data_IF_320742576176
#
_entry.id   IF_320742576176
#
_cell.length_a   1.000
_cell.length_b   1.000
_cell.length_c   1.000
_cell.angle_alpha   90.00
_cell.angle_beta   90.00
_cell.angle_gamma   90.00
#
_symmetry.space_group_name_H-M   'P 1'
#
loop_
_entity.id
_entity.type
_entity.pdbx_description
1 polymer ?
#
# COMPACT_ATOMS: atom_id res chain seq x y z
N UNK A 1 11.61 -6.68 14.99
CA UNK A 1 11.48 -5.67 14.72
C UNK A 1 11.86 -6.22 13.26
N UNK A 2 11.32 -5.24 12.20
CA UNK A 2 11.08 -5.14 10.22
C UNK A 2 12.47 -5.02 9.61
N UNK A 3 13.14 -5.75 9.34
CA UNK A 3 14.04 -5.54 8.42
C UNK A 3 13.62 -4.34 7.16
N UNK A 4 14.63 -3.75 6.75
CA UNK A 4 13.99 -3.13 5.65
C UNK A 4 14.10 -3.95 4.51
N UNK A 5 14.69 -5.05 4.42
CA UNK A 5 14.24 -6.04 3.16
C UNK A 5 12.89 -6.47 3.11
N UNK A 6 12.44 -6.81 4.62
CA UNK A 6 11.24 -7.30 4.71
C UNK A 6 10.06 -6.48 3.46
N UNK A 7 10.79 -4.82 3.31
CA UNK A 7 9.56 -4.32 2.18
C UNK A 7 10.07 -4.10 0.84
N UNK A 8 11.38 -4.42 0.62
CA UNK A 8 12.18 -4.28 -0.30
C UNK A 8 11.37 -4.77 -1.75
N UNK A 9 11.34 -4.47 -2.37
CA UNK A 9 10.40 -4.81 -3.88
C UNK A 9 9.23 -5.91 -3.55
N UNK A 10 8.61 -6.03 -2.93
CA UNK A 10 7.60 -6.60 -2.08
C UNK A 10 6.57 -6.12 -0.56
N UNK A 11 5.01 -6.04 -0.84
CA UNK A 11 4.79 -5.83 0.12
C UNK A 11 5.20 -6.87 1.72
N UNK A 12 5.25 -5.67 2.84
CA UNK A 12 5.21 -5.85 3.97
C UNK A 12 3.80 -5.67 4.53
N UNK A 13 3.16 -6.94 5.01
CA UNK A 13 2.27 -6.78 5.85
C UNK A 13 2.11 -6.66 7.45
N UNK A 14 2.30 -5.20 7.51
CA UNK A 14 2.81 -4.94 9.49
C UNK A 14 1.70 -4.94 10.06
N UNK A 15 0.25 -4.34 9.82
CA UNK A 15 -0.50 -4.82 11.04
C UNK A 15 -1.63 -5.09 10.44
N UNK A 16 -2.73 -6.13 11.42
CA UNK A 16 -4.17 -6.19 10.80
C UNK A 16 -4.92 -6.39 12.09
N UNK A 17 -5.78 -6.23 11.39
CA UNK A 17 -6.96 -6.74 12.83
C UNK A 17 -6.57 -8.39 13.38
N UNK A 18 -6.96 -7.83 14.92
CA UNK A 18 -6.77 -8.81 15.88
C UNK A 18 -6.67 -10.37 15.58
N UNK A 19 -7.61 -10.74 14.61
CA UNK A 19 -7.77 -11.93 14.11
C UNK A 19 -7.17 -12.31 12.84
N UNK A 20 -6.37 -11.38 12.52
CA UNK A 20 -5.99 -11.62 10.63
C UNK A 20 -4.20 -12.13 11.25
N UNK A 21 -3.83 -11.96 10.15
CA UNK A 21 -2.09 -12.93 9.99
C UNK A 21 -0.92 -11.83 9.80
N UNK A 22 -1.09 -10.45 10.29
CA UNK A 22 -0.18 -9.72 10.68
C UNK A 22 0.55 -9.79 11.91
N UNK A 23 1.91 -9.59 12.19
CA UNK A 23 2.54 -9.72 13.57
C UNK A 23 2.20 -8.44 14.25
N UNK A 24 1.94 -7.24 14.42
CA UNK A 24 0.69 -5.96 14.74
C UNK A 24 -0.48 -6.18 14.90
N UNK A 25 -0.79 -6.66 16.10
CA UNK A 25 -2.35 -6.48 15.98
C UNK A 25 -3.26 -5.02 16.14
N UNK A 26 -3.90 -4.39 15.89
CA UNK A 26 -5.02 -3.83 16.34
C UNK A 26 -6.72 -4.23 16.07
N UNK A 27 -7.44 -3.51 16.85
CA UNK A 27 -8.98 -3.40 17.28
C UNK A 27 -9.93 -3.22 16.14
N UNK A 28 -9.02 -3.06 14.55
CA UNK A 28 -10.08 -2.16 13.81
C UNK A 28 -9.76 -2.74 12.80
N UNK A 29 -10.79 -3.59 11.60
CA UNK A 29 -10.96 -3.44 10.27
C UNK A 29 -10.18 -2.99 9.67
N UNK A 30 -8.56 -3.14 9.52
CA UNK A 30 -7.83 -2.60 8.90
C UNK A 30 -6.59 -3.18 8.79
N UNK A 31 -5.87 -3.34 7.15
CA UNK A 31 -4.65 -3.95 6.73
C UNK A 31 -3.66 -2.79 7.00
N UNK A 32 -2.17 -2.87 7.44
CA UNK A 32 -1.24 -1.87 6.83
C UNK A 32 -0.11 -2.47 6.14
N UNK A 33 0.03 -1.89 5.10
CA UNK A 33 1.34 -2.56 4.24
C UNK A 33 2.08 -1.28 3.66
N UNK A 34 3.77 -1.86 3.60
CA UNK A 34 4.30 -1.03 3.33
C UNK A 34 5.46 -1.54 2.63
N UNK A 35 5.85 -1.05 1.67
CA UNK A 35 6.51 -1.19 0.07
C UNK A 35 7.63 -0.03 0.07
N UNK A 36 8.69 -0.63 -0.33
CA UNK A 36 9.97 0.17 -0.91
C UNK A 36 10.44 -0.44 -2.16
N UNK A 37 9.81 0.31 -3.15
CA UNK A 37 9.83 0.23 -4.61
C UNK A 37 11.20 0.79 -5.07
N UNK A 38 11.97 -0.26 -5.87
CA UNK A 38 12.89 -0.02 -6.70
C UNK A 38 12.93 1.07 -7.71
N UNK A 39 13.54 1.77 -8.60
CA UNK A 39 13.62 2.39 -9.95
C UNK A 39 13.00 1.45 -11.04
N UNK A 40 12.46 1.97 -11.99
CA UNK A 40 11.83 0.86 -13.28
C UNK A 40 10.97 -0.49 -12.53
N UNK A 41 11.13 -0.52 -11.27
CA UNK A 41 10.33 -2.14 -11.06
C UNK A 41 8.74 -1.77 -11.06
N UNK A 42 7.86 -2.68 -11.38
CA UNK A 42 6.53 -2.98 -10.85
C UNK A 42 5.92 -3.59 -10.02
N UNK A 43 4.62 -3.24 -9.12
CA UNK A 43 4.21 -4.15 -7.82
C UNK A 43 2.55 -3.90 -8.29
N UNK A 44 2.05 -5.18 -7.76
CA UNK A 44 0.46 -5.33 -8.10
C UNK A 44 -0.08 -5.64 -6.46
N UNK A 45 -1.27 -4.82 -6.46
CA UNK A 45 -2.48 -4.66 -4.99
C UNK A 45 -3.23 -5.00 -5.20
N UNK A 46 -4.53 -6.00 -5.10
CA UNK A 46 -5.89 -6.14 -5.26
C UNK A 46 -6.33 -5.83 -4.07
N UNK A 47 -7.02 -4.16 -4.17
CA UNK A 47 -8.42 -4.10 -3.43
C UNK A 47 -9.92 -5.07 -3.75
N UNK A 48 -9.56 -6.13 -2.93
CA UNK A 48 -11.13 -6.47 -2.72
C UNK A 48 -12.44 -6.30 -2.89
N UNK A 49 -13.29 -6.38 -3.11
CA UNK A 49 -15.44 -6.22 -3.49
C UNK A 49 -15.02 -6.12 -1.90
N UNK A 50 -15.68 -5.09 -1.70
CA UNK A 50 -15.63 -4.06 0.02
C UNK A 50 -15.20 -3.80 1.10
N UNK A 51 -13.67 -3.16 0.02
CA UNK A 51 -13.03 -2.65 0.71
C UNK A 51 -12.59 -1.59 -0.17
N UNK A 52 -11.41 -0.96 0.83
CA UNK A 52 -10.93 0.26 0.25
C UNK A 52 -9.70 0.60 0.53
N UNK A 53 -8.61 0.83 -0.26
CA UNK A 53 -7.54 1.15 0.20
C UNK A 53 -7.09 2.71 -0.03
N UNK A 54 -5.87 3.49 0.97
CA UNK A 54 -5.96 4.93 0.94
C UNK A 54 -4.39 4.42 0.88
N UNK A 55 -3.50 4.93 -0.23
CA UNK A 55 -1.72 4.73 -0.49
C UNK A 55 -1.30 6.30 -0.27
N UNK A 56 -0.58 5.98 0.45
CA UNK A 56 0.47 7.28 0.78
C UNK A 56 1.78 6.94 0.03
N UNK A 57 2.09 7.86 -0.92
CA UNK A 57 3.62 7.60 -1.24
C UNK A 57 4.23 8.36 -0.11
N UNK A 58 5.34 8.10 0.53
CA UNK A 58 5.91 8.91 1.99
C UNK A 58 7.06 9.87 0.90
N UNK A 59 7.60 9.29 0.01
CA UNK A 59 8.95 10.01 -0.76
C UNK A 59 9.18 9.48 -2.49
N UNK A 60 10.16 9.62 -3.30
CA UNK A 60 10.19 9.27 -4.33
C UNK A 60 8.77 9.65 -5.42
N UNK A 61 8.90 9.06 -6.50
CA UNK A 61 8.04 9.46 -7.65
C UNK A 61 7.46 7.75 -8.51
N UNK A 62 6.59 7.83 -8.53
CA UNK A 62 5.52 6.93 -9.69
C UNK A 62 4.60 6.95 -10.24
N UNK A 63 4.16 6.18 -11.03
CA UNK A 63 3.03 6.13 -11.89
C UNK A 63 1.97 4.99 -11.30
N UNK A 64 0.65 5.35 -11.04
CA UNK A 64 -0.32 4.35 -9.92
C UNK A 64 -1.45 4.20 -11.39
N UNK A 65 -1.98 3.53 -11.94
CA UNK A 65 -3.23 3.28 -12.76
C UNK A 65 -2.95 4.39 -13.42
N UNK A 66 -2.02 4.90 -14.61
CA UNK A 66 -1.86 6.21 -15.13
C UNK A 66 -1.64 7.39 -14.53
N UNK A 67 -1.65 7.36 -13.15
CA UNK A 67 -1.92 8.88 -12.60
C UNK A 67 -0.52 8.91 -12.06
N UNK A 68 0.01 10.24 -11.94
CA UNK A 68 1.48 10.06 -11.48
C UNK A 68 1.31 10.37 -9.85
N UNK A 69 2.11 10.34 -9.18
CA UNK A 69 2.20 10.24 -7.78
C UNK A 69 3.69 10.80 -7.02
N UNK A 70 3.50 11.91 -6.68
CA UNK A 70 4.95 12.32 -6.07
C UNK A 70 5.17 12.27 -4.47
N UNK A 71 6.34 12.77 -3.55
CA UNK A 71 6.40 12.78 -2.36
C UNK A 71 5.51 13.42 -1.74
N UNK A 72 4.53 12.90 -0.51
CA UNK A 72 3.50 12.90 0.18
C UNK A 72 2.25 13.19 -0.60
N UNK A 73 2.07 12.72 -1.98
CA UNK A 73 0.90 12.47 -2.50
C UNK A 73 -0.09 11.27 -1.66
N UNK A 74 -1.22 11.25 -1.84
CA UNK A 74 -2.14 10.04 -1.49
C UNK A 74 -3.18 9.77 -2.62
N UNK A 75 -3.16 8.38 -2.60
CA UNK A 75 -4.59 8.08 -3.09
C UNK A 75 -5.96 7.28 -2.42
N UNK A 76 -7.02 7.56 -2.78
CA UNK A 76 -7.92 6.95 -2.61
C UNK A 76 -8.69 5.66 -3.52
N UNK A 77 -8.67 4.44 -3.39
CA UNK A 77 -8.90 3.34 -4.73
C UNK A 77 -9.62 2.41 -3.47
N UNK A 78 -11.01 2.24 -4.34
CA UNK A 78 -12.40 1.45 -4.35
C UNK A 78 -12.11 0.16 -5.01
N UNK A 79 -12.23 -0.81 -4.39
CA UNK A 79 -12.59 -2.46 -5.48
C UNK A 79 -11.96 -1.96 -6.78
N UNK A 80 -10.64 -2.11 -6.64
CA UNK A 80 -9.96 -2.15 -8.21
C UNK A 80 -8.87 -2.73 -7.45
N UNK A 81 -7.94 -2.51 -9.10
CA UNK A 81 -6.59 -3.06 -9.17
C UNK A 81 -5.34 -2.03 -9.17
N UNK A 82 -4.36 -2.61 -8.02
CA UNK A 82 -3.64 -1.45 -8.26
C UNK A 82 -2.30 -2.04 -8.87
N UNK A 83 -2.18 -1.12 -9.98
CA UNK A 83 -0.61 -1.19 -10.58
C UNK A 83 0.09 -0.17 -10.40
N UNK A 84 1.65 -0.32 -9.67
CA UNK A 84 2.60 1.18 -9.23
C UNK A 84 3.76 0.72 -9.90
N UNK A 85 4.46 1.67 -10.63
CA UNK A 85 5.39 1.65 -11.33
C UNK A 85 6.49 3.00 -10.39
N UNK A 86 7.61 2.40 -10.36
CA UNK A 86 8.30 3.62 -9.74
C UNK A 86 9.33 4.23 -10.88
N UNK A 87 8.75 5.41 -10.74
CA UNK A 87 10.22 6.62 -11.23
C UNK A 87 11.25 6.88 -10.55
N UNK A 88 11.14 6.65 -9.55
CA UNK A 88 12.31 6.93 -8.93
C UNK A 88 12.05 5.82 -7.69
N UNK A 89 13.61 5.79 -6.79
CA UNK A 89 13.45 4.54 -5.40
C UNK A 89 12.06 5.34 -4.81
N UNK A 90 11.55 4.28 -4.24
CA UNK A 90 9.96 5.52 -3.70
C UNK A 90 8.81 4.28 -2.44
N UNK A 91 8.68 4.79 -1.15
CA UNK A 91 8.50 4.26 -0.31
C UNK A 91 6.93 4.42 -0.21
N UNK A 92 6.04 3.68 0.34
CA UNK A 92 4.99 3.85 0.22
C UNK A 92 4.00 3.10 1.70
N UNK A 93 2.74 3.31 2.31
CA UNK A 93 1.89 3.14 3.17
C UNK A 93 0.95 2.94 2.71
N UNK A 94 0.45 1.87 2.58
CA UNK A 94 -0.98 1.25 2.15
C UNK A 94 -2.33 0.89 3.17
N UNK A 95 -3.41 1.70 3.57
CA UNK A 95 -4.01 1.37 4.35
C UNK A 95 -5.41 0.96 3.48
N UNK A 96 -5.76 -0.31 4.22
CA UNK A 96 -6.50 -1.54 3.71
C UNK A 96 -7.45 -1.80 4.20
N UNK A 97 -8.79 -1.40 3.91
CA UNK A 97 -9.95 -1.19 4.99
C UNK A 97 -10.97 -1.85 4.42
N UNK A 98 -12.26 -1.72 5.37
CA UNK A 98 -13.45 -1.93 4.87
C UNK A 98 -14.03 -0.54 3.94
N UNK A 99 -14.71 -0.24 2.78
CA UNK A 99 -15.30 0.58 2.34
C UNK A 99 -16.50 1.20 2.89
N UNK A 100 -16.16 2.16 2.84
CA UNK A 100 -16.78 3.15 3.18
C UNK A 100 -18.30 3.34 2.72
N UNK A 101 -19.64 3.01 2.92
CA UNK A 101 -20.43 3.19 2.42
C UNK A 101 -20.64 5.02 2.32
N UNK A 102 -20.86 5.66 1.05
CA UNK A 102 -21.15 6.93 1.74
C UNK A 102 -22.58 6.87 0.60
#
# INVERSE_FOLDING_TARGET
>A
MFNWDDRENKWLHMVSAHDGDAPIKIHQDVNIYTLSLDESTAIEFDIEKGRQGYLVQIEGSSELNKIDLFERDAMEIVEEKIVIKAKQKSHFILFEMKKENI
#
